data_IF_684989978994
#
_entry.id   IF_684989978994
#
_cell.length_a   1.000
_cell.length_b   1.000
_cell.length_c   1.000
_cell.angle_alpha   90.00
_cell.angle_beta   90.00
_cell.angle_gamma   90.00
#
_symmetry.space_group_name_H-M   'P 1'
#
loop_
_entity.id
_entity.type
_entity.pdbx_description
1 polymer ?
#
# COMPACT_ATOMS: atom_id res chain seq x y z
N UNK A 1 18.21 1.54 -6.65
CA UNK A 1 16.78 1.56 -5.87
C UNK A 1 16.23 0.47 -5.71
N UNK A 2 15.38 0.12 -4.86
CA UNK A 2 14.85 -1.40 -4.38
C UNK A 2 13.64 -1.45 -4.18
N UNK A 3 13.23 -2.35 -4.55
CA UNK A 3 11.52 -3.01 -4.41
C UNK A 3 11.41 -3.30 -2.81
N UNK A 4 10.30 -2.16 -2.57
CA UNK A 4 9.67 -2.18 -1.23
C UNK A 4 8.46 -3.04 -1.24
N UNK A 5 7.98 -4.39 -0.59
CA UNK A 5 6.59 -5.04 -0.53
C UNK A 5 5.92 -4.37 0.76
N UNK A 6 4.70 -4.03 0.69
CA UNK A 6 3.75 -3.28 1.72
C UNK A 6 2.53 -3.11 1.39
N UNK A 7 1.66 -3.37 2.80
CA UNK A 7 0.26 -2.92 2.43
C UNK A 7 -0.44 -2.17 3.68
N UNK A 8 -1.06 -0.60 3.25
CA UNK A 8 -1.50 -0.25 3.80
C UNK A 8 -3.24 -0.57 3.99
N UNK A 9 -3.80 -0.77 5.49
CA UNK A 9 -5.09 -0.87 5.63
C UNK A 9 -5.93 0.57 5.18
N UNK A 10 -6.47 0.32 4.57
CA UNK A 10 -8.02 1.56 4.35
C UNK A 10 -9.27 1.58 4.15
N UNK A 11 -9.88 3.26 4.97
CA UNK A 11 -11.07 2.67 4.89
C UNK A 11 -11.81 1.98 3.59
N UNK A 12 -12.84 1.83 3.84
CA UNK A 12 -13.73 1.06 2.78
C UNK A 12 -14.03 2.66 1.74
N UNK A 13 -13.69 2.42 0.20
CA UNK A 13 -13.97 3.16 -0.71
C UNK A 13 -14.90 2.52 -2.05
N UNK A 14 -15.35 3.67 -3.11
CA UNK A 14 -16.11 2.67 -3.95
C UNK A 14 -15.37 2.03 -5.12
N UNK A 15 -16.24 1.77 -5.52
CA UNK A 15 -15.18 0.64 -7.15
C UNK A 15 -14.82 1.79 -7.77
N UNK A 16 -15.75 3.05 -7.81
CA UNK A 16 -15.15 4.24 -9.21
C UNK A 16 -13.78 4.59 -8.96
N UNK A 17 -13.25 4.61 -7.33
CA UNK A 17 -12.15 5.40 -6.80
C UNK A 17 -10.78 4.10 -7.02
N UNK A 18 -11.18 2.89 -6.61
CA UNK A 18 -10.51 1.83 -6.80
C UNK A 18 -10.05 1.65 -8.47
N UNK A 19 -11.02 1.80 -9.20
CA UNK A 19 -10.78 2.40 -10.82
C UNK A 19 -9.24 3.47 -11.20
N UNK A 20 -10.09 4.38 -10.62
CA UNK A 20 -9.27 5.52 -10.73
C UNK A 20 -8.04 5.34 -10.41
N UNK A 21 -7.45 4.74 -9.15
CA UNK A 21 -6.47 4.35 -8.75
C UNK A 21 -5.41 3.62 -9.90
N UNK A 22 -6.24 2.54 -10.27
CA UNK A 22 -5.85 1.69 -11.26
C UNK A 22 -5.54 2.21 -12.29
N UNK A 23 -5.81 3.18 -13.05
CA UNK A 23 -5.87 3.99 -13.89
C UNK A 23 -4.55 4.56 -13.62
N UNK A 24 -4.04 5.19 -12.74
CA UNK A 24 -2.80 5.87 -12.26
C UNK A 24 -1.37 5.39 -11.65
N UNK A 25 -1.85 4.28 -11.27
CA UNK A 25 -1.07 3.37 -10.11
C UNK A 25 -0.81 2.28 -11.29
N UNK A 26 0.39 1.84 -11.65
CA UNK A 26 0.88 0.00 -11.71
C UNK A 26 1.21 -0.52 -10.60
N UNK A 27 1.82 0.11 -9.38
CA UNK A 27 2.88 -0.74 -8.20
C UNK A 27 1.81 -0.98 -7.24
N UNK A 28 0.23 -0.81 -7.22
CA UNK A 28 -0.49 -0.98 -6.51
C UNK A 28 -1.57 -2.28 -6.36
N UNK A 29 -2.27 -2.88 -5.66
CA UNK A 29 -3.21 -4.04 -5.87
C UNK A 29 -4.16 -3.60 -4.49
N UNK A 30 -5.62 -3.26 -4.57
CA UNK A 30 -6.69 -3.10 -4.03
C UNK A 30 -7.58 -3.87 -3.78
N UNK A 31 -7.47 -4.80 -2.49
CA UNK A 31 -8.38 -5.38 -2.05
C UNK A 31 -9.34 -5.48 -0.95
N UNK A 32 -10.31 -6.24 -0.50
CA UNK A 32 -11.18 -6.81 0.18
C UNK A 32 -10.96 -7.93 1.11
N UNK A 33 -10.69 -8.21 2.32
CA UNK A 33 -10.60 -9.23 3.02
C UNK A 33 -10.72 -9.28 4.54
N UNK A 34 -11.93 -9.86 4.92
CA UNK A 34 -12.22 -10.23 5.98
C UNK A 34 -13.25 -8.99 6.09
N UNK A 35 -13.67 -8.36 4.91
CA UNK A 35 -14.44 -6.77 5.63
C UNK A 35 -13.50 -5.81 5.69
N UNK A 36 -12.14 -6.12 5.88
CA UNK A 36 -11.02 -4.97 5.86
C UNK A 36 -10.91 -4.42 4.61
N UNK A 37 -10.50 -3.60 4.04
CA UNK A 37 -10.27 -2.96 2.71
C UNK A 37 -8.72 -2.54 2.55
N UNK A 38 -7.74 -2.95 1.79
CA UNK A 38 -6.23 -3.12 1.97
C UNK A 38 -5.57 -2.77 0.15
N UNK A 39 -4.57 -1.70 0.20
CA UNK A 39 -4.15 -1.55 -0.82
C UNK A 39 -2.62 -2.16 -0.33
N UNK A 40 -2.22 -3.10 -1.33
CA UNK A 40 -0.46 -4.03 -1.32
C UNK A 40 0.24 -3.29 -2.29
N UNK A 41 1.25 -2.85 -2.00
CA UNK A 41 2.20 -2.04 -3.01
C UNK A 41 3.61 -2.78 -3.14
N UNK A 42 4.26 -3.18 -4.61
CA UNK A 42 5.49 -3.40 -4.87
C UNK A 42 6.10 -2.09 -5.33
N UNK A 43 6.18 -1.37 -4.61
CA UNK A 43 6.95 0.11 -4.91
C UNK A 43 8.27 0.40 -4.52
N UNK A 44 9.19 0.75 -5.89
CA UNK A 44 10.74 0.69 -6.14
C UNK A 44 10.92 1.77 -5.44
N UNK A 45 11.95 2.32 -4.81
CA UNK A 45 12.28 3.38 -4.08
C UNK A 45 14.00 3.70 -3.92
N UNK A 46 14.53 4.43 -2.96
CA UNK A 46 15.71 4.66 -2.48
C UNK A 46 15.59 3.97 -0.98
N UNK A 47 14.87 4.05 -0.04
CA UNK A 47 14.20 3.49 1.18
C UNK A 47 13.16 2.90 1.31
N UNK A 48 12.51 2.26 2.38
CA UNK A 48 11.02 1.83 2.76
C UNK A 48 10.86 3.28 3.27
N UNK A 49 10.97 4.10 4.05
CA UNK A 49 10.57 5.41 4.31
C UNK A 49 10.12 6.30 2.75
N UNK A 50 10.54 6.24 1.96
CA UNK A 50 10.67 6.79 0.73
C UNK A 50 9.12 6.49 0.46
N UNK A 51 9.08 4.96 -0.21
CA UNK A 51 8.09 4.26 -0.42
C UNK A 51 6.95 4.24 0.34
N UNK A 52 6.75 4.53 1.63
CA UNK A 52 5.71 4.50 2.52
C UNK A 52 5.13 5.69 2.40
N UNK A 53 6.09 6.86 2.23
CA UNK A 53 5.62 8.09 2.09
C UNK A 53 5.39 8.18 0.53
N UNK A 54 5.47 8.14 -0.56
CA UNK A 54 4.92 8.18 -1.09
C UNK A 54 3.89 7.62 -1.51
N UNK A 55 3.67 6.46 -1.13
CA UNK A 55 2.38 5.48 -1.02
C UNK A 55 1.32 6.16 -0.52
N UNK A 56 1.65 6.86 0.86
CA UNK A 56 0.65 7.92 1.45
C UNK A 56 0.06 8.98 0.52
N UNK A 57 1.18 9.57 -0.04
CA UNK A 57 0.94 10.50 -0.72
C UNK A 57 -0.31 10.73 -2.22
N UNK A 58 -0.07 9.09 -2.63
CA UNK A 58 -1.24 8.74 -3.64
C UNK A 58 -2.07 8.42 -3.46
N UNK A 59 -2.39 8.04 -2.55
CA UNK A 59 -3.97 7.94 -1.54
C UNK A 59 -4.37 8.97 -1.24
N UNK A 60 -3.75 9.86 -0.76
CA UNK A 60 -4.25 11.25 -0.31
C UNK A 60 -4.60 12.27 -1.49
N UNK A 61 -4.28 11.90 -2.33
CA UNK A 61 -4.67 12.87 -3.91
C UNK A 61 -6.15 12.35 -4.13
N UNK A 62 -6.66 10.90 -3.54
CA UNK A 62 -8.05 10.72 -4.09
C UNK A 62 -8.39 11.04 -2.35
N UNK A 63 -7.81 11.59 -1.38
CA UNK A 63 -8.34 12.17 -0.03
C UNK A 63 -8.72 10.50 0.69
N UNK A 64 -8.10 9.48 0.66
CA UNK A 64 -7.85 8.24 1.36
C UNK A 64 -6.79 8.85 2.17
N UNK A 65 -7.36 8.29 3.21
CA UNK A 65 -6.06 8.32 4.60
C UNK A 65 -6.01 6.80 4.97
N UNK A 66 -4.72 6.25 4.88
CA UNK A 66 -4.35 4.82 5.26
C UNK A 66 -4.70 4.79 6.75
N UNK A 67 -5.88 3.91 7.43
CA UNK A 67 -5.20 3.71 9.06
C UNK A 67 -4.38 2.98 9.80
N UNK A 68 -3.44 1.95 9.07
CA UNK A 68 -2.67 1.73 9.42
C UNK A 68 -1.61 1.00 8.49
N UNK A 69 -0.12 0.92 8.53
CA UNK A 69 0.61 -0.39 8.06
C UNK A 69 1.19 -1.12 8.29
N UNK A 70 0.85 -2.25 7.07
CA UNK A 70 0.48 -3.73 7.34
C UNK A 70 2.01 -4.36 6.89
N UNK A 71 2.99 -4.55 7.61
CA UNK A 71 4.26 -5.16 6.26
C UNK A 71 4.10 -6.35 7.04
N UNK A 72 4.46 -7.11 5.82
CA UNK A 72 4.72 -8.66 6.37
C UNK A 72 6.38 -8.50 6.45
N UNK A 73 6.58 -8.22 7.66
CA UNK A 73 8.26 -8.50 7.92
C UNK A 73 8.43 -10.11 7.74
N UNK A 74 9.14 -10.40 6.47
CA UNK A 74 9.44 -11.86 6.65
C UNK A 74 10.25 -11.96 7.75
N UNK A 75 9.41 -12.97 8.75
CA UNK A 75 10.15 -13.62 9.93
C UNK A 75 11.77 -13.68 9.93
N UNK A 76 12.07 -12.63 10.70
CA UNK A 76 13.64 -12.50 10.53
C UNK A 76 14.26 -13.87 10.45
N UNK A 77 15.28 -14.61 9.71
CA UNK A 77 16.31 -15.48 10.21
C UNK A 77 17.35 -14.48 11.16
N UNK A 78 16.48 -14.49 12.28
CA UNK A 78 17.23 -14.26 13.78
C UNK A 78 17.46 -15.20 14.55
N UNK A 79 18.74 -15.29 13.82
CA UNK A 79 19.19 -17.04 14.40
C UNK A 79 18.75 -18.46 14.76
N UNK A 80 19.99 -19.20 14.49
CA UNK A 80 20.94 -19.17 14.50
C UNK A 80 21.34 -21.08 14.47
#
# INVERSE_FOLDING_TARGET
MKLYKFTLILPDIDDATVDAIYGQYHDISIGKSHGIMYAAFDREALSLEVALHSAILNLQKWKITPLRIEMDIPEVALAS
#
